data_IF_312775986487
#
_entry.id   IF_312775986487
#
_cell.length_a   1.000
_cell.length_b   1.000
_cell.length_c   1.000
_cell.angle_alpha   90.00
_cell.angle_beta   90.00
_cell.angle_gamma   90.00
#
_symmetry.space_group_name_H-M   'P 1'
#
loop_
_entity.id
_entity.type
_entity.pdbx_description
1 polymer ?
#
# COMPACT_ATOMS: atom_id res chain seq x y z
N UNK A 1 53.23 55.98 22.25
CA UNK A 1 51.76 55.98 23.02
C UNK A 1 51.14 55.15 22.15
N UNK A 2 50.96 54.98 20.78
CA UNK A 2 50.56 54.49 19.70
C UNK A 2 50.80 53.21 19.17
N UNK A 3 51.55 52.34 19.40
CA UNK A 3 52.01 51.26 19.60
C UNK A 3 51.11 49.78 20.67
N UNK A 4 51.11 50.27 21.96
CA UNK A 4 50.61 49.76 23.05
C UNK A 4 49.20 49.74 22.83
N UNK A 5 48.15 50.57 21.73
CA UNK A 5 46.81 50.90 21.67
C UNK A 5 46.30 50.19 20.86
N UNK A 6 47.39 50.06 19.57
CA UNK A 6 47.07 48.97 18.39
C UNK A 6 46.83 47.53 19.05
N UNK A 7 47.74 47.09 19.57
CA UNK A 7 48.01 45.64 20.35
C UNK A 7 47.44 44.95 20.54
N UNK A 8 47.03 46.13 21.62
CA UNK A 8 45.56 46.15 22.60
C UNK A 8 44.31 45.71 21.85
N UNK A 9 43.73 46.24 20.72
CA UNK A 9 42.52 46.68 19.75
C UNK A 9 42.69 44.99 19.27
N UNK A 10 43.81 44.64 18.84
CA UNK A 10 43.96 43.93 17.50
C UNK A 10 43.71 42.06 18.15
N UNK A 11 44.24 41.98 19.83
CA UNK A 11 43.76 41.01 20.44
C UNK A 11 42.64 40.81 21.09
N UNK A 12 41.82 41.92 21.42
CA UNK A 12 40.41 42.21 21.84
C UNK A 12 39.38 41.96 21.03
N UNK A 13 39.88 42.26 19.57
CA UNK A 13 39.04 41.48 18.44
C UNK A 13 39.60 40.22 17.99
N UNK A 14 40.21 39.76 17.98
CA UNK A 14 40.99 37.99 17.51
C UNK A 14 40.23 37.38 18.54
N UNK A 15 40.37 37.56 19.66
CA UNK A 15 39.39 37.03 21.03
C UNK A 15 38.11 37.24 20.77
N UNK A 16 37.62 38.37 20.79
CA UNK A 16 35.99 38.42 20.60
C UNK A 16 35.44 37.87 19.21
N UNK A 17 36.44 37.14 17.86
CA UNK A 17 36.03 36.94 16.75
C UNK A 17 35.89 35.04 17.44
N UNK A 18 37.21 34.83 17.83
CA UNK A 18 37.05 33.21 18.36
C UNK A 18 35.97 32.88 19.57
N UNK A 19 35.35 33.75 20.21
CA UNK A 19 34.40 33.76 21.66
C UNK A 19 33.09 33.56 20.64
N UNK A 20 32.82 34.47 19.02
CA UNK A 20 31.97 34.93 18.43
C UNK A 20 31.62 33.06 17.89
N UNK A 21 32.23 32.67 16.96
CA UNK A 21 32.92 31.57 16.27
C UNK A 21 32.62 30.04 16.80
N UNK A 22 33.27 30.15 18.25
CA UNK A 22 32.47 28.84 19.14
C UNK A 22 31.93 28.73 20.01
N UNK A 23 30.71 30.07 19.76
CA UNK A 23 29.64 29.86 20.17
C UNK A 23 28.62 29.73 19.50
N UNK A 24 28.66 29.87 18.29
CA UNK A 24 27.74 29.81 17.09
C UNK A 24 28.09 28.02 16.55
N UNK A 25 29.28 27.70 16.83
CA UNK A 25 29.56 26.57 16.71
C UNK A 25 29.04 25.40 17.50
N UNK A 26 28.91 25.94 18.81
CA UNK A 26 27.89 25.30 19.93
C UNK A 26 27.13 25.01 19.88
N UNK A 27 26.04 26.73 18.88
CA UNK A 27 24.49 26.27 18.57
C UNK A 27 24.36 25.55 18.08
N UNK A 28 25.21 25.50 16.93
CA UNK A 28 24.93 24.11 15.63
C UNK A 28 25.10 22.88 15.90
N UNK A 29 25.96 22.50 17.01
CA UNK A 29 26.09 21.58 17.57
C UNK A 29 24.74 21.26 18.53
N UNK A 30 24.54 21.81 19.40
CA UNK A 30 23.05 21.82 19.78
C UNK A 30 21.97 21.94 18.92
N UNK A 31 21.98 22.34 18.19
CA UNK A 31 20.85 22.37 16.79
C UNK A 31 21.37 20.95 16.08
N UNK A 32 21.72 20.50 16.18
CA UNK A 32 21.90 18.70 15.62
C UNK A 32 21.47 18.07 16.54
N UNK A 33 21.79 17.77 17.53
CA UNK A 33 21.42 17.28 18.99
C UNK A 33 19.65 17.12 19.33
N UNK A 34 19.71 18.47 19.19
CA UNK A 34 18.19 18.93 19.00
C UNK A 34 17.12 18.33 17.61
N UNK A 35 17.64 18.13 16.99
CA UNK A 35 17.18 17.28 15.60
C UNK A 35 17.43 16.12 15.67
N UNK A 36 18.55 15.27 16.24
CA UNK A 36 18.55 13.67 16.63
C UNK A 36 17.29 13.45 17.52
N UNK A 37 17.68 14.41 18.83
CA UNK A 37 16.38 13.87 19.79
C UNK A 37 15.27 13.79 19.37
N UNK A 38 14.83 14.89 18.43
CA UNK A 38 13.47 15.28 18.03
C UNK A 38 13.16 14.05 17.26
N UNK A 39 14.05 13.55 16.05
CA UNK A 39 13.95 12.24 15.11
C UNK A 39 13.90 11.09 15.47
N UNK A 40 14.78 10.78 17.11
CA UNK A 40 14.72 9.82 17.51
C UNK A 40 13.78 9.44 18.68
N UNK A 41 13.08 10.36 19.33
CA UNK A 41 12.16 10.86 19.76
C UNK A 41 10.53 10.33 18.69
N UNK A 42 10.57 11.29 18.02
CA UNK A 42 9.38 11.03 17.27
C UNK A 42 9.37 9.33 16.33
N UNK A 43 10.46 9.20 16.22
CA UNK A 43 10.71 7.39 15.81
C UNK A 43 10.73 6.63 16.55
N UNK A 44 10.55 7.03 18.21
CA UNK A 44 10.35 5.52 19.41
C UNK A 44 8.80 6.26 19.63
N UNK A 45 7.71 7.19 19.56
CA UNK A 45 6.72 7.13 19.87
C UNK A 45 5.56 6.35 18.85
N UNK A 46 6.45 6.56 17.53
CA UNK A 46 6.20 6.20 16.00
C UNK A 46 5.99 3.96 16.67
N UNK A 47 6.98 3.84 16.56
CA UNK A 47 7.48 2.24 16.75
C UNK A 47 6.31 2.12 18.07
N UNK A 48 6.34 2.45 19.03
CA UNK A 48 5.31 1.89 20.46
C UNK A 48 3.65 2.31 19.81
N UNK A 49 3.71 3.16 19.16
CA UNK A 49 2.08 3.37 18.76
C UNK A 49 1.39 2.23 18.04
N UNK A 50 2.39 1.78 16.92
CA UNK A 50 2.68 0.53 15.96
C UNK A 50 2.32 -0.54 16.77
N UNK A 51 3.24 -0.78 18.25
CA UNK A 51 3.41 -2.28 18.60
C UNK A 51 2.38 -2.24 19.51
N UNK A 52 1.31 -0.89 19.91
CA UNK A 52 0.20 -1.08 20.97
C UNK A 52 -1.20 -1.84 19.94
N UNK A 53 -0.99 -0.89 18.80
CA UNK A 53 -2.37 -1.10 17.63
C UNK A 53 -1.95 -2.87 17.38
N UNK A 54 -1.29 -3.20 17.00
CA UNK A 54 -0.95 -4.71 16.74
C UNK A 54 -1.28 -5.27 17.94
N UNK A 55 -0.90 -5.53 18.90
CA UNK A 55 -1.06 -5.86 20.41
C UNK A 55 -2.66 -5.80 21.10
N UNK A 56 -3.31 -4.51 20.62
CA UNK A 56 -4.33 -4.69 20.51
C UNK A 56 -6.07 -5.07 20.04
N UNK A 57 -5.21 -5.46 18.61
CA UNK A 57 -5.56 -6.38 17.55
C UNK A 57 -6.77 -7.44 18.08
N UNK A 58 -7.61 -7.90 18.26
CA UNK A 58 -8.30 -8.79 18.57
C UNK A 58 -9.55 -9.19 17.56
N UNK A 59 -8.80 -9.16 16.17
CA UNK A 59 -10.15 -9.39 14.93
C UNK A 59 -9.88 -11.09 14.40
N UNK A 60 -8.12 -11.26 14.41
CA UNK A 60 -7.86 -12.85 13.98
C UNK A 60 -8.47 -13.83 15.59
N UNK A 61 -8.56 -13.07 16.75
CA UNK A 61 -9.26 -13.82 18.11
C UNK A 61 -10.44 -14.78 17.65
N UNK A 62 -11.31 -14.48 16.74
CA UNK A 62 -12.94 -15.28 16.33
C UNK A 62 -12.00 -16.04 16.02
N UNK A 63 -13.18 -17.60 16.59
CA UNK A 63 -12.64 -18.89 16.10
C UNK A 63 -13.26 -19.29 14.83
N UNK A 64 -12.65 -19.48 14.00
CA UNK A 64 -13.94 -20.13 12.75
C UNK A 64 -13.17 -21.78 12.38
N UNK A 65 -13.92 -22.21 11.38
CA UNK A 65 -13.53 -23.28 10.65
C UNK A 65 -13.08 -23.71 9.12
N UNK A 66 -11.66 -24.17 9.63
CA UNK A 66 -10.63 -24.03 8.37
C UNK A 66 -11.39 -24.51 6.98
N UNK A 67 -11.66 -24.36 5.70
CA UNK A 67 -12.50 -24.43 5.08
C UNK A 67 -11.04 -25.15 3.39
N UNK A 68 -10.95 -26.20 3.04
CA UNK A 68 -9.98 -26.63 2.61
C UNK A 68 -9.95 -26.70 1.36
N UNK A 69 -11.34 -26.06 0.55
CA UNK A 69 -11.86 -25.94 -0.79
C UNK A 69 -10.69 -24.60 -1.52
N UNK A 70 -10.28 -23.62 -0.90
CA UNK A 70 -10.31 -22.85 -1.67
C UNK A 70 -8.63 -22.87 -2.20
N UNK A 71 -8.65 -23.14 -3.49
CA UNK A 71 -7.29 -23.04 -3.74
C UNK A 71 -7.05 -22.50 -5.55
N UNK A 72 -6.46 -22.08 -5.84
CA UNK A 72 -6.33 -20.95 -7.26
C UNK A 72 -6.34 -19.30 -6.66
N UNK A 73 -6.64 -18.32 -7.78
CA UNK A 73 -6.58 -16.71 -7.98
C UNK A 73 -7.88 -16.25 -8.12
N UNK A 74 -8.09 -15.59 -6.77
CA UNK A 74 -9.40 -15.09 -6.47
C UNK A 74 -9.61 -13.65 -6.22
N UNK A 75 -10.17 -12.98 -6.05
CA UNK A 75 -11.36 -11.48 -6.17
C UNK A 75 -11.68 -11.52 -4.89
N UNK A 76 -12.08 -10.38 -3.88
CA UNK A 76 -12.70 -10.34 -3.40
C UNK A 76 -13.19 -8.82 -3.68
N UNK A 77 -14.56 -8.21 -4.20
CA UNK A 77 -14.60 -6.96 -4.57
C UNK A 77 -15.87 -6.26 -3.77
N UNK A 78 -15.86 -5.27 -3.31
CA UNK A 78 -17.15 -4.80 -2.93
C UNK A 78 -18.32 -4.25 -3.68
N UNK A 79 -19.28 -4.46 -3.14
CA UNK A 79 -20.59 -3.78 -3.23
C UNK A 79 -21.11 -2.58 -3.52
N UNK A 80 -21.56 -1.74 -4.27
CA UNK A 80 -22.29 -0.79 -4.07
C UNK A 80 -23.28 -1.15 -3.10
N UNK A 81 -24.19 0.12 -3.23
CA UNK A 81 -26.02 -0.40 -2.36
C UNK A 81 -26.75 -0.93 -3.39
N UNK A 82 -26.54 -0.97 -4.34
CA UNK A 82 -27.19 -1.60 -5.69
C UNK A 82 -26.95 -2.77 -5.86
N UNK A 83 -25.39 -3.67 -5.26
CA UNK A 83 -25.09 -4.84 -5.47
C UNK A 83 -23.95 -4.89 -7.01
N UNK A 84 -24.22 -3.91 -7.60
CA UNK A 84 -22.96 -3.57 -8.38
C UNK A 84 -21.29 -3.72 -7.98
N UNK A 85 -20.84 -4.41 -8.65
CA UNK A 85 -19.53 -4.70 -8.21
C UNK A 85 -18.62 -3.16 -8.43
N UNK A 86 -18.19 -2.80 -7.71
CA UNK A 86 -17.01 -1.36 -7.87
C UNK A 86 -15.65 -1.66 -8.26
N UNK A 87 -15.32 -2.96 -7.78
CA UNK A 87 -14.19 -3.32 -8.31
C UNK A 87 -12.72 -2.86 -6.87
N UNK A 88 -13.12 -2.09 -5.90
CA UNK A 88 -12.39 -1.84 -4.65
C UNK A 88 -12.21 -3.29 -4.16
N UNK A 89 -10.92 -4.05 -3.52
CA UNK A 89 -11.17 -4.97 -2.71
C UNK A 89 -9.39 -5.85 -2.99
N UNK A 90 -9.53 -6.84 -2.69
CA UNK A 90 -8.69 -7.15 -2.55
C UNK A 90 -8.66 -8.86 -4.17
N UNK A 91 -7.44 -9.04 -4.15
CA UNK A 91 -7.16 -9.71 -5.21
C UNK A 91 -5.84 -11.32 -4.37
N UNK A 92 -6.13 -12.11 -4.65
CA UNK A 92 -5.93 -13.47 -3.94
C UNK A 92 -5.24 -14.73 -4.86
N UNK A 93 -4.04 -14.76 -3.92
CA UNK A 93 -3.49 -16.04 -4.38
C UNK A 93 -3.22 -17.13 -3.53
N UNK A 94 -4.58 -18.31 -3.39
CA UNK A 94 -4.89 -19.14 -2.41
C UNK A 94 -4.33 -20.49 -2.24
N UNK A 95 -3.85 -21.08 -1.56
CA UNK A 95 -3.74 -22.75 -1.64
C UNK A 95 -4.24 -23.43 -0.37
N UNK A 96 -4.82 -24.58 -0.81
CA UNK A 96 -5.40 -25.11 0.42
C UNK A 96 -5.90 -24.24 1.42
N UNK A 97 -6.68 -23.04 1.24
CA UNK A 97 -7.30 -21.91 1.90
C UNK A 97 -6.14 -21.42 2.71
N UNK A 98 -4.91 -21.65 2.68
CA UNK A 98 -4.18 -20.57 3.23
C UNK A 98 -3.91 -19.00 1.76
N UNK A 99 -4.32 -17.89 2.42
CA UNK A 99 -3.55 -16.77 1.70
C UNK A 99 -2.37 -16.55 1.52
N UNK A 100 -1.59 -16.97 0.18
CA UNK A 100 -0.21 -17.00 -0.06
C UNK A 100 0.55 -15.79 -0.55
N UNK A 101 -0.34 -14.69 -1.02
CA UNK A 101 -0.20 -13.88 -2.07
C UNK A 101 -1.41 -13.19 -1.97
N UNK A 102 -1.34 -11.41 -1.72
CA UNK A 102 -2.85 -10.64 -2.01
C UNK A 102 -2.22 -9.24 -2.28
N UNK A 103 -2.93 -8.78 -3.25
CA UNK A 103 -2.87 -7.18 -3.07
C UNK A 103 -4.30 -6.21 -3.36
N UNK A 104 -4.57 -5.21 -2.14
CA UNK A 104 -5.35 -4.97 -1.95
C UNK A 104 -5.55 -3.46 -3.29
N UNK A 105 -6.52 -3.17 -3.83
CA UNK A 105 -6.66 -2.19 -4.67
C UNK A 105 -7.86 -0.93 -4.45
N UNK A 106 -7.98 0.27 -5.01
CA UNK A 106 -9.32 1.49 -5.31
C UNK A 106 -9.42 0.93 -6.84
N UNK A 107 -10.50 1.25 -7.31
CA UNK A 107 -10.79 1.01 -9.00
C UNK A 107 -11.94 2.03 -9.30
N UNK A 108 -11.10 2.69 -10.25
CA UNK A 108 -11.94 3.97 -10.64
C UNK A 108 -12.51 3.54 -12.09
N UNK A 109 -13.75 3.56 -12.43
CA UNK A 109 -13.83 3.93 -13.96
C UNK A 109 -13.89 4.64 -15.04
N UNK A 110 -13.33 4.24 -15.91
CA UNK A 110 -13.04 5.46 -17.16
C UNK A 110 -14.31 6.11 -17.34
N UNK A 111 -15.42 6.07 -17.30
CA UNK A 111 -16.64 6.82 -17.09
C UNK A 111 -17.00 8.14 -16.46
N UNK A 112 -16.01 7.92 -15.27
CA UNK A 112 -16.08 8.64 -13.71
C UNK A 112 -15.06 9.63 -13.93
N UNK A 113 -13.41 8.99 -14.67
CA UNK A 113 -12.28 9.41 -14.68
C UNK A 113 -12.95 11.10 -15.90
N UNK A 114 -13.72 10.56 -17.16
CA UNK A 114 -13.94 10.92 -17.74
C UNK A 114 -15.35 12.41 -17.84
N UNK A 115 -16.35 11.58 -16.58
CA UNK A 115 -16.76 12.84 -16.18
C UNK A 115 -16.20 14.06 -15.36
N UNK A 116 -15.71 13.56 -14.66
CA UNK A 116 -14.60 14.56 -13.88
C UNK A 116 -13.31 15.55 -14.83
N UNK A 117 -13.25 15.10 -15.73
CA UNK A 117 -11.99 15.40 -16.87
C UNK A 117 -13.30 16.80 -17.69
N UNK A 118 -14.51 16.47 -17.74
CA UNK A 118 -15.33 17.30 -18.47
C UNK A 118 -15.56 18.09 -17.45
N UNK A 119 -15.91 18.58 -16.30
CA UNK A 119 -16.15 19.07 -15.04
C UNK A 119 -15.50 20.20 -15.06
N UNK A 120 -13.99 19.89 -14.94
CA UNK A 120 -12.54 20.62 -14.85
C UNK A 120 -12.36 21.04 -16.42
N UNK A 121 -12.26 20.24 -17.12
CA UNK A 121 -11.41 21.23 -18.29
C UNK A 121 -12.08 21.23 -19.67
N UNK A 122 -13.30 20.95 -19.25
CA UNK A 122 -14.54 22.05 -20.54
C UNK A 122 -14.69 20.23 -21.30
N UNK A 123 -15.47 20.69 -22.93
CA UNK A 123 -15.55 19.91 -23.86
C UNK A 123 -14.77 19.07 -24.13
N UNK A 124 -13.59 19.21 -24.77
CA UNK A 124 -12.37 18.93 -25.28
C UNK A 124 -12.59 17.13 -24.87
N UNK A 125 -12.77 16.30 -23.62
CA UNK A 125 -12.71 15.38 -23.68
C UNK A 125 -13.97 14.83 -23.69
N UNK A 126 -15.08 15.44 -24.40
CA UNK A 126 -16.58 15.04 -24.51
C UNK A 126 -16.26 13.87 -25.63
N UNK A 127 -15.72 14.23 -26.60
CA UNK A 127 -15.44 12.88 -28.02
C UNK A 127 -14.11 12.34 -27.58
N UNK A 128 -13.14 12.69 -26.87
CA UNK A 128 -12.49 11.67 -26.61
C UNK A 128 -12.98 9.94 -26.34
N UNK A 129 -12.28 8.97 -26.52
CA UNK A 129 -12.45 7.42 -26.38
C UNK A 129 -11.73 6.76 -25.13
N UNK A 130 -11.70 5.86 -24.53
CA UNK A 130 -11.52 5.32 -23.34
C UNK A 130 -9.60 5.00 -24.28
N UNK A 131 -10.03 4.58 -25.24
CA UNK A 131 -8.31 4.30 -25.83
C UNK A 131 -7.77 5.66 -25.62
N UNK A 132 -8.29 6.58 -26.73
CA UNK A 132 -7.67 8.54 -26.49
C UNK A 132 -7.34 8.55 -24.98
N UNK A 133 -7.96 8.69 -23.94
CA UNK A 133 -7.99 8.86 -22.77
C UNK A 133 -6.52 8.00 -22.28
N UNK A 134 -6.44 6.63 -22.54
CA UNK A 134 -6.06 5.70 -21.99
C UNK A 134 -4.12 5.90 -22.53
N UNK A 135 -4.31 5.97 -24.09
CA UNK A 135 -3.09 6.56 -24.75
C UNK A 135 -2.40 8.12 -23.75
N UNK A 136 -3.10 8.69 -23.72
CA UNK A 136 -3.03 10.27 -23.21
C UNK A 136 -2.49 10.55 -21.71
N UNK A 137 -2.79 9.12 -21.22
CA UNK A 137 -2.89 9.48 -19.94
C UNK A 137 -2.07 10.05 -19.11
N UNK A 138 -0.52 10.38 -19.09
CA UNK A 138 0.67 11.13 -19.59
C UNK A 138 0.34 12.91 -19.28
N UNK A 139 -0.61 12.98 -19.55
CA UNK A 139 -1.35 14.09 -19.68
C UNK A 139 -1.74 14.81 -18.05
N UNK A 140 -1.24 15.85 -17.50
CA UNK A 140 -1.17 16.72 -15.92
C UNK A 140 -3.10 16.46 -15.62
N UNK A 141 -3.64 17.04 -17.03
CA UNK A 141 -4.76 16.90 -15.98
C UNK A 141 -5.51 15.72 -16.06
N UNK A 142 -5.43 14.35 -16.64
CA UNK A 142 -5.74 13.46 -16.29
C UNK A 142 -4.89 12.21 -15.09
N UNK A 143 -3.73 12.90 -15.00
CA UNK A 143 -2.86 12.43 -13.24
C UNK A 143 -3.64 13.33 -12.29
N UNK A 144 -3.94 14.22 -11.90
CA UNK A 144 -4.46 15.05 -11.39
C UNK A 144 -6.19 14.97 -11.07
N UNK A 145 -6.78 14.81 -12.11
CA UNK A 145 -8.07 13.88 -11.74
C UNK A 145 -7.79 11.99 -11.29
N UNK A 146 -6.98 11.57 -11.98
CA UNK A 146 -6.37 10.31 -11.29
C UNK A 146 -6.44 10.23 -9.66
N UNK A 147 -5.73 11.19 -9.34
CA UNK A 147 -5.11 11.24 -7.82
C UNK A 147 -6.32 12.03 -7.22
N UNK A 148 -7.21 12.86 -7.29
CA UNK A 148 -8.16 12.94 -6.61
C UNK A 148 -9.16 11.81 -6.62
N UNK A 149 -9.60 11.12 -7.19
CA UNK A 149 -10.74 10.39 -7.49
C UNK A 149 -10.28 8.71 -6.54
N UNK A 150 -8.96 8.51 -6.39
CA UNK A 150 -8.24 7.30 -5.96
C UNK A 150 -7.47 7.41 -4.74
N UNK A 151 -7.76 6.75 -3.90
CA UNK A 151 -7.03 6.93 -2.44
C UNK A 151 -5.98 6.81 -3.11
N UNK A 152 -4.83 7.45 -1.69
CA UNK A 152 -3.39 7.07 -1.53
C UNK A 152 -2.64 6.28 -1.34
N UNK A 153 -2.47 5.48 -2.86
CA UNK A 153 -1.43 4.20 -2.13
C UNK A 153 -0.23 4.20 -1.30
N UNK A 154 -0.08 2.74 -1.27
CA UNK A 154 1.12 3.07 -0.84
C UNK A 154 2.59 2.24 -1.74
N UNK A 155 3.43 2.32 -1.70
CA UNK A 155 4.47 2.44 -2.71
C UNK A 155 4.88 1.05 -2.79
N UNK A 156 4.77 0.13 -3.38
CA UNK A 156 4.50 -1.49 -3.54
C UNK A 156 6.33 -1.77 -3.39
N UNK A 157 6.24 -2.90 -2.26
CA UNK A 157 7.91 -3.28 -1.55
C UNK A 157 7.78 -4.89 -1.99
N UNK A 158 6.58 -4.95 -2.17
CA UNK A 158 6.76 -6.80 -2.35
C UNK A 158 6.23 -7.47 -3.72
N UNK A 159 7.00 -8.18 -3.91
CA UNK A 159 6.20 -9.29 -5.38
C UNK A 159 5.37 -9.53 -5.42
N UNK A 160 3.80 -9.73 -5.61
CA UNK A 160 2.61 -10.32 -5.09
C UNK A 160 2.12 -10.74 -6.06
N UNK A 161 3.11 -10.86 -7.08
CA UNK A 161 2.86 -11.44 -8.61
C UNK A 161 1.14 -10.42 -9.19
N UNK A 162 0.49 -10.11 -8.62
CA UNK A 162 -1.16 -9.28 -8.89
C UNK A 162 -0.33 -7.93 -9.43
N UNK A 163 0.91 -7.10 -9.26
CA UNK A 163 1.45 -6.13 -9.55
C UNK A 163 3.01 -6.48 -10.07
N UNK A 164 3.56 -5.96 -10.89
CA UNK A 164 4.53 -6.34 -11.65
C UNK A 164 5.05 -4.64 -12.10
N UNK A 165 5.94 -3.79 -11.08
CA UNK A 165 6.09 -2.26 -12.09
C UNK A 165 5.77 -1.56 -11.03
N UNK A 166 6.97 -0.40 -10.11
CA UNK A 166 6.89 0.32 -9.20
C UNK A 166 6.09 1.73 -9.60
N UNK A 167 4.80 1.90 -9.76
CA UNK A 167 3.50 2.34 -10.10
C UNK A 167 2.66 2.51 -8.89
N UNK A 168 2.11 3.97 -8.53
CA UNK A 168 1.09 3.99 -7.20
C UNK A 168 -0.26 3.69 -8.22
N UNK A 169 -0.10 3.78 -9.60
CA UNK A 169 -1.47 3.60 -9.91
C UNK A 169 -1.11 2.80 -11.74
N UNK A 170 -2.23 2.13 -11.65
CA UNK A 170 -2.49 1.70 -13.68
C UNK A 170 -3.69 2.13 -14.26
N UNK A 171 -3.24 2.43 -15.33
CA UNK A 171 -4.22 2.83 -16.06
C UNK A 171 -4.39 2.02 -17.53
N UNK A 172 -5.76 1.84 -17.46
CA UNK A 172 -6.01 0.97 -18.85
C UNK A 172 -7.87 1.70 -19.38
N UNK A 173 -7.95 1.24 -20.45
CA UNK A 173 -8.81 1.44 -21.67
C UNK A 173 -10.44 1.08 -20.94
N UNK A 174 -10.27 0.83 -19.59
CA UNK A 174 -11.24 0.13 -18.64
C UNK A 174 -11.84 0.84 -17.76
N UNK A 175 -10.35 1.68 -17.47
CA UNK A 175 -10.94 2.62 -15.64
C UNK A 175 -9.08 2.77 -15.10
N UNK A 176 -8.66 3.21 -13.92
CA UNK A 176 -7.78 2.82 -13.30
C UNK A 176 -7.72 2.62 -11.75
N UNK A 177 -6.76 2.25 -11.74
CA UNK A 177 -6.49 1.29 -10.17
C UNK A 177 -5.15 1.68 -9.28
N UNK A 178 -5.35 1.77 -8.22
CA UNK A 178 -4.01 2.25 -7.24
C UNK A 178 -4.16 0.79 -6.46
N UNK A 179 -2.47 0.58 -6.01
CA UNK A 179 -2.52 -0.27 -4.84
C UNK A 179 -2.45 0.37 -3.71
N UNK A 180 -3.26 -0.45 -2.80
CA UNK A 180 -3.68 -0.29 -1.50
C UNK A 180 -2.97 -0.56 -0.38
N UNK A 181 -2.78 -2.08 -0.77
CA UNK A 181 -1.86 -2.67 0.56
C UNK A 181 -0.82 -4.16 -0.57
N UNK A 182 -0.03 -4.89 0.23
CA UNK A 182 0.36 -6.15 -0.27
C UNK A 182 0.32 -7.17 0.57
N UNK A 183 0.97 -8.16 0.67
CA UNK A 183 0.94 -9.32 1.56
C UNK A 183 1.47 -10.27 0.73
N UNK A 184 2.74 -10.72 0.90
CA UNK A 184 3.04 -12.29 0.45
C UNK A 184 3.31 -13.33 2.04
N UNK A 185 2.63 -13.99 2.09
CA UNK A 185 2.56 -15.07 2.89
C UNK A 185 4.04 -15.99 3.12
N UNK A 186 5.31 -15.66 4.32
CA UNK A 186 5.95 -16.38 4.31
C UNK A 186 5.53 -17.84 5.03
N UNK A 187 6.54 -18.84 4.45
CA UNK A 187 5.97 -19.93 5.26
C UNK A 187 4.67 -20.17 6.23
N UNK A 188 5.07 -19.32 7.59
CA UNK A 188 4.62 -18.92 8.75
C UNK A 188 4.76 -17.33 9.00
N UNK A 189 3.77 -17.08 9.30
CA UNK A 189 3.86 -15.65 9.71
C UNK A 189 4.20 -15.42 11.22
N UNK A 190 5.40 -14.13 11.68
CA UNK A 190 5.48 -14.00 12.90
C UNK A 190 4.69 -12.92 13.15
N UNK A 191 3.93 -13.07 14.04
CA UNK A 191 2.99 -11.67 14.50
C UNK A 191 3.60 -10.88 15.33
N UNK A 192 4.54 -11.60 16.35
CA UNK A 192 4.92 -11.39 17.60
C UNK A 192 6.35 -10.61 17.74
N UNK A 193 7.12 -10.65 16.29
CA UNK A 193 8.14 -9.12 16.22
C UNK A 193 7.62 -8.08 15.55
N UNK A 194 6.60 -7.76 16.30
CA UNK A 194 6.09 -5.97 16.03
C UNK A 194 7.50 -4.64 16.62
N UNK A 195 8.42 -5.38 16.39
CA UNK A 195 9.92 -4.00 16.99
C UNK A 195 10.51 -3.45 15.75
N UNK A 196 10.01 -3.63 14.82
CA UNK A 196 10.46 -3.05 13.48
C UNK A 196 9.47 -2.18 12.63
N UNK A 197 9.18 -1.29 11.20
CA UNK A 197 8.48 -0.16 11.16
C UNK A 197 8.16 -1.10 9.78
N UNK A 198 8.21 -2.26 9.28
CA UNK A 198 7.35 -3.35 8.72
C UNK A 198 7.66 -4.98 8.48
N UNK A 199 6.43 -5.03 9.37
CA UNK A 199 5.91 -6.45 9.69
C UNK A 199 5.11 -6.85 8.78
N UNK A 200 4.63 -8.72 9.30
CA UNK A 200 3.74 -8.87 8.95
C UNK A 200 2.21 -8.72 8.80
N UNK A 201 2.25 -8.13 10.28
CA UNK A 201 0.95 -7.14 10.63
C UNK A 201 0.75 -6.42 9.77
N UNK A 202 1.78 -5.18 9.30
CA UNK A 202 1.82 -4.13 9.09
C UNK A 202 0.86 -4.70 7.63
N UNK A 203 1.47 -5.52 6.69
CA UNK A 203 1.36 -6.00 5.50
C UNK A 203 0.05 -6.48 5.12
N UNK A 204 -0.52 -7.32 6.44
CA UNK A 204 -2.05 -7.76 6.49
C UNK A 204 -2.97 -6.53 7.02
N UNK A 205 -2.18 -5.78 8.20
CA UNK A 205 -3.34 -4.76 8.05
C UNK A 205 -3.25 -3.45 6.64
N UNK A 206 -2.58 -3.35 5.58
CA UNK A 206 -2.75 -3.04 4.44
C UNK A 206 -3.96 -3.53 3.91
N UNK A 207 -3.75 -4.49 3.82
CA UNK A 207 -4.81 -5.46 3.30
C UNK A 207 -5.85 -5.68 3.89
N UNK A 208 -6.13 -5.21 5.03
CA UNK A 208 -7.21 -6.00 6.02
C UNK A 208 -7.55 -7.22 5.79
N UNK A 209 -6.62 -8.10 5.89
CA UNK A 209 -6.42 -9.47 6.31
C UNK A 209 -6.33 -9.92 7.53
N UNK A 210 -5.54 -8.98 8.55
CA UNK A 210 -5.94 -9.58 10.26
C UNK A 210 -6.89 -10.46 10.49
N UNK A 211 -8.04 -9.99 10.35
CA UNK A 211 -9.03 -11.02 10.74
C UNK A 211 -9.15 -12.75 10.26
N UNK A 212 -8.65 -13.08 8.99
CA UNK A 212 -8.53 -14.08 8.57
C UNK A 212 -7.16 -14.94 9.33
N UNK A 213 -5.93 -14.35 9.88
CA UNK A 213 -4.97 -15.09 10.53
C UNK A 213 -4.65 -16.02 11.86
N UNK A 214 -4.62 -16.95 11.64
CA UNK A 214 -4.86 -18.45 12.44
C UNK A 214 -3.67 -18.15 13.44
N UNK A 215 -3.62 -18.31 14.67
CA UNK A 215 -2.94 -18.35 16.01
C UNK A 215 -2.11 -20.20 16.06
N UNK A 216 -3.03 -20.97 15.66
CA UNK A 216 -2.74 -22.55 15.56
C UNK A 216 -1.24 -22.57 14.36
N UNK A 217 -1.82 -21.88 13.36
CA UNK A 217 -1.15 -22.92 12.23
C UNK A 217 0.49 -21.22 11.55
N UNK A 218 -0.31 -20.38 12.05
CA UNK A 218 0.55 -19.29 11.73
C UNK A 218 0.16 -18.93 10.29
N UNK A 219 -0.90 -18.84 10.20
CA UNK A 219 -1.24 -18.56 8.48
C UNK A 219 -2.55 -17.89 8.39
N UNK A 220 -2.62 -17.21 7.12
CA UNK A 220 -4.08 -16.40 6.62
C UNK A 220 -4.73 -17.27 5.89
N UNK A 221 -6.22 -17.39 6.56
CA UNK A 221 -6.86 -18.56 5.68
C UNK A 221 -7.86 -17.34 5.16
N UNK A 222 -8.22 -17.70 3.90
CA UNK A 222 -9.23 -17.24 2.98
C UNK A 222 -10.95 -17.51 4.05
N UNK A 223 -11.13 -18.82 3.82
CA UNK A 223 -12.13 -19.34 4.77
C UNK A 223 -12.37 -18.34 6.22
N UNK A 224 -11.64 -18.33 7.24
CA UNK A 224 -11.33 -17.41 8.20
C UNK A 224 -12.35 -15.94 8.01
N UNK A 225 -11.35 -15.32 6.61
CA UNK A 225 -11.44 -13.80 6.45
C UNK A 225 -13.03 -13.63 6.13
N UNK A 226 -13.57 -14.91 5.41
CA UNK A 226 -14.86 -14.31 5.33
C UNK A 226 -15.70 -15.10 6.13
N UNK A 227 -16.11 -15.62 6.70
CA UNK A 227 -16.80 -16.01 7.99
C UNK A 227 -16.42 -14.96 9.37
N UNK A 228 -15.48 -14.73 9.09
CA UNK A 228 -15.08 -13.59 10.68
C UNK A 228 -15.85 -12.40 10.20
N UNK A 229 -16.88 -12.20 11.35
CA UNK A 229 -17.87 -10.71 11.47
C UNK A 229 -16.83 -9.44 11.98
N UNK A 230 -15.83 -9.78 12.19
CA UNK A 230 -14.74 -8.45 12.51
C UNK A 230 -13.92 -8.11 10.95
N UNK A 231 -13.95 -9.04 10.06
CA UNK A 231 -13.81 -8.98 8.94
C UNK A 231 -14.49 -7.91 8.12
N UNK A 232 -13.73 -6.81 7.47
CA UNK A 232 -14.63 -6.11 6.23
C UNK A 232 -15.21 -6.58 4.89
N UNK A 233 -14.22 -8.09 4.72
CA UNK A 233 -14.49 -9.28 3.70
C UNK A 233 -16.06 -10.00 3.73
N UNK A 234 -16.23 -9.79 5.18
CA UNK A 234 -17.55 -10.73 5.80
C UNK A 234 -19.00 -10.15 5.11
N UNK A 235 -19.28 -9.21 4.86
CA UNK A 235 -20.08 -8.45 4.43
C UNK A 235 -20.18 -7.55 3.01
N UNK A 236 -20.84 -7.56 2.28
CA UNK A 236 -20.89 -6.32 1.37
C UNK A 236 -19.62 -6.67 -0.10
N UNK A 237 -18.89 -7.74 0.27
CA UNK A 237 -18.05 -8.23 -0.63
C UNK A 237 -18.34 -9.48 -1.52
N UNK A 238 -17.83 -9.61 -2.77
CA UNK A 238 -18.51 -10.48 -3.83
C UNK A 238 -16.86 -11.45 -3.97
N UNK A 239 -16.92 -12.49 -3.50
CA UNK A 239 -16.29 -13.40 -3.89
C UNK A 239 -16.17 -14.07 -5.48
N UNK A 240 -15.26 -13.99 -6.12
CA UNK A 240 -14.98 -14.42 -7.38
C UNK A 240 -13.57 -14.98 -8.05
N UNK A 241 -14.03 -16.31 -8.28
CA UNK A 241 -13.19 -17.36 -8.19
C UNK A 241 -12.46 -17.29 -9.85
N UNK A 242 -11.09 -17.02 -10.28
CA UNK A 242 -10.83 -17.20 -11.54
C UNK A 242 -10.19 -18.75 -11.69
N UNK A 243 -10.73 -18.89 -12.85
CA UNK A 243 -10.73 -20.33 -13.80
C UNK A 243 -8.77 -20.76 -13.89
N UNK A 244 -8.77 -19.51 -14.62
CA UNK A 244 -6.74 -19.56 -15.27
C UNK A 244 -6.93 -18.05 -16.29
N UNK A 245 -5.69 -17.96 -17.05
CA UNK A 245 -5.34 -16.79 -17.77
C UNK A 245 -6.56 -16.37 -18.92
N UNK A 246 -7.40 -17.38 -19.56
CA UNK A 246 -8.40 -16.61 -20.27
C UNK A 246 -9.27 -16.15 -19.35
N UNK A 247 -10.00 -17.01 -18.18
CA UNK A 247 -10.72 -16.16 -17.30
C UNK A 247 -10.92 -14.97 -16.74
N UNK A 248 -9.39 -14.92 -16.08
CA UNK A 248 -8.88 -13.29 -15.73
C UNK A 248 -8.73 -12.25 -16.59
N UNK A 249 -8.06 -12.56 -18.11
CA UNK A 249 -8.40 -11.61 -18.97
C UNK A 249 -9.49 -10.85 -19.76
N UNK A 250 -11.13 -11.87 -19.43
CA UNK A 250 -12.15 -11.81 -19.72
C UNK A 250 -12.59 -11.05 -18.71
N UNK A 251 -12.64 -11.22 -17.38
CA UNK A 251 -13.38 -10.84 -16.19
C UNK A 251 -12.89 -9.82 -15.28
N UNK A 252 -11.43 -9.49 -14.87
CA UNK A 252 -10.53 -9.08 -14.26
C UNK A 252 -10.30 -7.76 -15.36
N UNK A 253 -10.95 -6.83 -13.93
CA UNK A 253 -10.45 -5.41 -14.90
C UNK A 253 -9.38 -4.52 -14.36
N UNK A 254 -8.56 -5.31 -13.15
CA UNK A 254 -7.16 -5.23 -12.96
C UNK A 254 -6.03 -5.67 -13.47
N UNK A 255 -6.35 -6.95 -14.32
CA UNK A 255 -5.07 -7.81 -14.89
C UNK A 255 -5.50 -8.37 -16.06
N UNK A 256 -4.59 -8.17 -16.70
CA UNK A 256 -4.95 -8.72 -18.13
C UNK A 256 -4.36 -10.20 -18.58
N UNK A 257 -4.54 -11.14 -17.39
CA UNK A 257 -4.24 -12.22 -17.87
C UNK A 257 -2.13 -12.60 -16.92
N UNK A 258 -1.51 -11.69 -17.26
CA UNK A 258 -0.30 -11.28 -16.63
C UNK A 258 0.18 -11.82 -14.86
N UNK A 259 -0.89 -11.61 -14.00
CA UNK A 259 -0.47 -12.30 -12.77
C UNK A 259 -0.71 -13.76 -12.74
N UNK A 260 -1.19 -14.96 -13.95
CA UNK A 260 -0.69 -15.94 -13.98
C UNK A 260 0.75 -16.19 -14.14
N UNK A 261 1.25 -15.77 -14.71
CA UNK A 261 2.73 -16.27 -15.01
C UNK A 261 3.58 -15.42 -13.83
N UNK A 262 3.49 -14.46 -13.63
CA UNK A 262 4.19 -13.62 -12.59
C UNK A 262 3.83 -15.08 -11.26
N UNK A 263 2.54 -15.60 -10.94
CA UNK A 263 2.32 -16.34 -10.01
C UNK A 263 3.01 -17.64 -9.69
N UNK A 264 2.96 -17.68 -11.30
CA UNK A 264 3.57 -19.54 -11.55
C UNK A 264 5.04 -19.03 -11.41
N UNK A 265 5.68 -18.10 -11.55
CA UNK A 265 7.09 -17.90 -11.91
C UNK A 265 7.34 -17.42 -10.05
N UNK A 266 6.91 -17.07 -9.33
CA UNK A 266 7.25 -16.58 -7.84
C UNK A 266 6.92 -17.64 -6.90
N UNK A 267 5.80 -18.55 -7.37
CA UNK A 267 5.07 -19.24 -6.01
C UNK A 267 4.82 -20.54 -6.55
N UNK A 268 5.60 -20.85 -8.12
CA UNK A 268 5.50 -22.29 -8.64
C UNK A 268 3.99 -22.36 -8.40
N UNK A 269 2.76 -21.75 -8.77
CA UNK A 269 1.70 -21.89 -8.51
C UNK A 269 0.87 -22.92 -9.36
N UNK A 270 1.53 -23.39 -10.05
CA UNK A 270 0.59 -24.71 -11.67
C UNK A 270 -0.58 -24.40 -11.84
N UNK A 271 -0.26 -22.84 -11.97
CA UNK A 271 -1.87 -22.26 -12.46
C UNK A 271 -2.06 -22.07 -14.29
N UNK A 272 -3.07 -22.30 -14.46
CA UNK A 272 -3.51 -22.83 -15.82
C UNK A 272 -3.45 -21.49 -16.82
N UNK A 273 -2.33 -21.61 -17.92
CA UNK A 273 -2.37 -20.21 -18.70
C UNK A 273 -3.01 -20.23 -19.83
N UNK A 274 -3.76 -21.84 -20.08
CA UNK A 274 -4.50 -21.70 -21.37
C UNK A 274 -5.80 -22.51 -21.03
#
# INVERSE_FOLDING_TARGET
>A
MILSSLYMEVNKNEKGKLKKDGKDFLKDIIALICIIAVCFGGYKLYANYKTSSAQNDTSYKVKTKRNNKYNGVYSLTKLDENGKNTWDGLMLYVKNDKIVSCARFDYVYMEDVKTKLIEKYGDKYKNMSNKELHDDHLNLEIADTESELLSSGISSVLDTGFFSGGGISSFNEKGVFTGLGEFVCPDKVDFEKVTDIKTDYDYMQSCLIVPGYDEDSREVWLSKLLSNEKSEYHDGYKLIKYNGFDDIQKRCRLDDGKCIDNLNELFNAKLNKY
#
